data_IF_601524584408
#
_entry.id   IF_601524584408
#
_cell.length_a   1.000
_cell.length_b   1.000
_cell.length_c   1.000
_cell.angle_alpha   90.00
_cell.angle_beta   90.00
_cell.angle_gamma   90.00
#
_symmetry.space_group_name_H-M   'P 1'
#
loop_
_entity.id
_entity.type
_entity.pdbx_description
1 polymer ?
#
# COMPACT_ATOMS: atom_id res chain seq x y z
N UNK A 1 2.03 -17.19 -11.13
CA UNK A 1 1.27 -15.64 -11.32
C UNK A 1 2.04 -14.87 -10.96
N UNK A 2 2.28 -13.82 -11.69
CA UNK A 2 2.42 -12.28 -11.71
C UNK A 2 1.42 -11.64 -11.93
N UNK A 3 1.93 -10.31 -11.15
CA UNK A 3 0.82 -9.54 -11.44
C UNK A 3 0.78 -8.91 -12.33
N UNK A 4 0.20 -9.20 -13.02
CA UNK A 4 -0.66 -8.54 -15.12
C UNK A 4 -1.06 -7.16 -14.27
N UNK A 5 -0.17 -6.49 -14.74
CA UNK A 5 -1.05 -5.26 -14.72
C UNK A 5 -2.48 -4.11 -13.79
N UNK A 6 -2.83 -4.37 -13.09
CA UNK A 6 -3.85 -4.90 -12.26
C UNK A 6 -4.13 -3.85 -11.00
N UNK A 7 -5.18 -3.50 -10.37
CA UNK A 7 -5.34 -2.61 -9.06
C UNK A 7 -5.76 -3.64 -8.23
N UNK A 8 -5.10 -3.43 -6.90
CA UNK A 8 -5.75 -3.84 -6.15
C UNK A 8 -6.30 -3.13 -4.81
N UNK A 9 -7.35 -3.44 -3.60
CA UNK A 9 -7.40 -3.10 -2.59
C UNK A 9 -6.65 -3.36 -2.06
N UNK A 10 -5.97 -2.44 -1.06
CA UNK A 10 -4.94 -2.77 0.13
C UNK A 10 -5.60 -2.62 1.73
N UNK A 11 -6.11 -1.43 1.33
CA UNK A 11 -7.39 -0.77 2.46
C UNK A 11 -8.44 -0.44 2.09
N UNK A 12 -9.55 -0.96 3.25
CA UNK A 12 -10.23 -0.73 2.77
C UNK A 12 -11.09 -0.75 4.22
N UNK A 13 -11.67 0.60 4.49
CA UNK A 13 -12.22 0.95 6.55
C UNK A 13 -13.63 1.55 5.84
N UNK A 14 -14.30 2.35 6.80
CA UNK A 14 -14.91 3.25 6.74
C UNK A 14 -14.48 4.53 6.40
N UNK A 15 -15.13 4.74 4.74
CA UNK A 15 -15.04 6.62 4.76
C UNK A 15 -13.23 6.44 4.17
N UNK A 16 -12.42 5.22 4.24
CA UNK A 16 -11.15 5.47 3.94
C UNK A 16 -10.59 3.93 3.11
N UNK A 17 -10.09 4.67 2.04
CA UNK A 17 -9.78 3.23 1.41
C UNK A 17 -8.58 3.42 0.48
N UNK A 18 -7.60 2.33 0.47
CA UNK A 18 -5.85 2.55 -0.72
C UNK A 18 -6.40 1.25 -1.55
N UNK A 19 -6.15 1.76 -2.84
CA UNK A 19 -5.96 0.85 -4.15
C UNK A 19 -4.65 0.76 -4.36
N UNK A 20 -4.06 0.21 -4.85
CA UNK A 20 -2.64 0.08 -5.82
C UNK A 20 -2.50 -0.68 -6.84
N UNK A 21 -1.75 -0.15 -8.05
CA UNK A 21 -1.26 -0.87 -9.10
C UNK A 21 -0.35 -1.26 -9.06
N UNK A 22 -0.31 -2.78 -9.11
CA UNK A 22 1.03 -3.54 -9.35
C UNK A 22 1.50 -3.60 -10.80
N UNK A 23 2.77 -3.54 -11.25
CA UNK A 23 3.47 -3.83 -12.37
C UNK A 23 4.17 -5.37 -12.05
N UNK A 24 4.15 -6.08 -13.44
CA UNK A 24 4.96 -6.75 -13.52
C UNK A 24 6.35 -6.18 -13.94
N UNK A 25 7.29 -7.09 -13.69
CA UNK A 25 8.53 -6.56 -14.23
C UNK A 25 9.82 -7.55 -14.00
N UNK A 26 10.29 -8.02 -14.62
CA UNK A 26 12.13 -9.09 -14.38
C UNK A 26 12.92 -7.84 -13.75
N UNK A 27 13.65 -7.90 -12.64
CA UNK A 27 14.65 -7.58 -11.97
C UNK A 27 15.43 -8.14 -11.02
N UNK A 28 16.71 -7.19 -11.16
CA UNK A 28 17.64 -7.70 -10.28
C UNK A 28 17.61 -7.24 -8.69
N UNK A 29 18.03 -8.71 -8.03
CA UNK A 29 18.12 -8.72 -6.15
C UNK A 29 19.60 -8.97 -6.00
N UNK A 30 20.39 -8.36 -4.85
CA UNK A 30 21.61 -9.14 -4.94
C UNK A 30 22.92 -8.73 -5.89
N UNK A 31 24.07 -9.13 -5.12
CA UNK A 31 25.39 -9.09 -5.71
C UNK A 31 26.09 -7.91 -6.34
N UNK A 32 26.75 -7.42 -4.94
CA UNK A 32 27.43 -6.09 -5.14
C UNK A 32 28.98 -6.80 -5.16
N UNK A 33 29.31 -8.33 -4.69
CA UNK A 33 30.49 -8.53 -3.98
C UNK A 33 30.82 -10.10 -4.84
N UNK A 34 31.91 -10.25 -4.75
CA UNK A 34 32.60 -11.38 -5.78
C UNK A 34 32.10 -12.84 -5.13
N UNK A 35 31.07 -12.92 -3.75
CA UNK A 35 30.64 -14.33 -3.61
C UNK A 35 29.13 -14.04 -3.14
N UNK A 36 28.28 -12.78 -3.65
CA UNK A 36 27.08 -12.48 -3.88
C UNK A 36 26.52 -13.05 -4.82
N UNK A 37 25.45 -13.77 -4.46
CA UNK A 37 24.26 -14.79 -5.60
C UNK A 37 23.80 -13.67 -6.04
N UNK A 38 23.93 -12.93 -7.55
CA UNK A 38 22.83 -12.02 -7.81
C UNK A 38 21.59 -12.82 -8.15
N UNK A 39 20.04 -12.45 -8.42
CA UNK A 39 19.43 -13.36 -8.55
C UNK A 39 18.32 -12.27 -9.72
N UNK A 40 17.57 -13.02 -10.49
CA UNK A 40 16.74 -12.49 -11.61
C UNK A 40 15.73 -12.77 -11.13
N UNK A 41 14.63 -11.91 -10.52
CA UNK A 41 13.47 -12.29 -10.29
C UNK A 41 12.55 -11.67 -11.16
N UNK A 42 11.42 -12.57 -11.61
CA UNK A 42 10.01 -12.44 -12.37
C UNK A 42 9.04 -11.60 -11.06
N UNK A 43 8.93 -10.76 -11.10
CA UNK A 43 7.85 -10.44 -10.03
C UNK A 43 6.95 -9.43 -10.15
N UNK A 44 6.37 -8.63 -9.10
CA UNK A 44 5.60 -7.49 -9.18
C UNK A 44 6.07 -6.51 -8.19
N UNK A 45 5.58 -5.30 -8.14
CA UNK A 45 5.91 -3.86 -7.40
C UNK A 45 4.68 -3.07 -7.74
N UNK A 46 4.77 -2.46 -6.72
CA UNK A 46 3.40 -1.18 -6.72
C UNK A 46 3.79 -0.11 -7.79
N UNK A 47 3.47 0.50 -8.16
CA UNK A 47 3.67 1.48 -9.88
C UNK A 47 3.00 2.44 -9.24
N UNK A 48 2.01 2.65 -8.73
CA UNK A 48 0.48 3.52 -8.37
C UNK A 48 -0.39 3.48 -7.41
N UNK A 49 -0.40 4.23 -6.19
CA UNK A 49 -1.64 4.32 -5.55
C UNK A 49 -2.54 5.15 -5.81
N UNK A 50 -4.16 5.05 -5.38
CA UNK A 50 -5.21 5.90 -5.32
C UNK A 50 -5.56 5.88 -3.96
N UNK A 51 -5.86 6.68 -3.17
CA UNK A 51 -6.83 7.10 -2.20
C UNK A 51 -7.99 7.47 -2.60
N UNK A 52 -8.77 7.01 -1.72
CA UNK A 52 -10.26 7.29 -1.37
C UNK A 52 -10.69 7.90 -0.04
N UNK A 53 -10.95 8.70 0.22
CA UNK A 53 -11.45 9.44 1.35
C UNK A 53 -12.65 10.21 1.11
N UNK A 54 -13.75 9.62 1.80
CA UNK A 54 -14.92 10.81 2.16
C UNK A 54 -15.07 11.53 3.70
N UNK A 55 -14.72 13.10 3.76
CA UNK A 55 -14.78 13.68 5.07
C UNK A 55 -15.99 14.20 6.02
N UNK A 56 -15.66 14.40 7.01
CA UNK A 56 -16.91 14.99 8.06
C UNK A 56 -17.74 15.71 7.38
N UNK A 57 -17.05 16.54 6.38
CA UNK A 57 -18.18 17.72 5.65
C UNK A 57 -18.71 16.82 4.35
N UNK A 58 -18.48 15.86 4.26
CA UNK A 58 -19.21 15.11 2.90
C UNK A 58 -18.47 15.31 2.19
N UNK A 59 -17.33 16.00 2.00
CA UNK A 59 -16.25 15.78 0.42
C UNK A 59 -16.09 14.30 0.10
N UNK A 60 -15.53 14.33 -0.96
CA UNK A 60 -14.64 12.69 -1.59
C UNK A 60 -13.16 13.45 -1.65
N UNK A 61 -12.19 13.23 -1.13
CA UNK A 61 -10.96 13.29 -1.52
C UNK A 61 -10.27 11.96 -2.48
N UNK A 62 -9.96 12.42 -3.55
CA UNK A 62 -9.16 11.11 -4.50
C UNK A 62 -7.73 11.71 -4.46
N UNK A 63 -6.77 10.74 -4.08
CA UNK A 63 -5.41 11.32 -4.22
C UNK A 63 -4.78 9.99 -5.23
N UNK A 64 -3.92 10.16 -5.96
CA UNK A 64 -3.19 9.88 -6.95
C UNK A 64 -1.71 9.70 -7.00
N UNK A 65 -0.90 8.95 -6.73
CA UNK A 65 0.65 9.17 -6.14
C UNK A 65 1.37 7.85 -7.22
N UNK A 66 2.62 8.29 -7.72
CA UNK A 66 2.86 7.32 -8.93
C UNK A 66 4.51 7.61 -8.58
N UNK A 67 4.90 6.02 -8.65
CA UNK A 67 6.34 5.71 -8.18
C UNK A 67 7.22 6.44 -9.31
N UNK A 68 6.68 6.49 -10.78
CA UNK A 68 8.12 7.62 -12.04
C UNK A 68 8.05 8.82 -11.62
N UNK A 69 7.01 9.79 -10.82
CA UNK A 69 6.45 11.15 -10.30
C UNK A 69 6.55 11.34 -9.14
N UNK A 70 7.58 11.02 -8.51
CA UNK A 70 7.42 11.26 -7.08
C UNK A 70 7.40 12.67 -6.17
N UNK A 71 7.85 13.74 -6.75
CA UNK A 71 7.59 14.97 -6.57
C UNK A 71 6.44 15.77 -6.81
N UNK A 72 5.33 14.80 -7.70
CA UNK A 72 4.17 15.12 -7.71
C UNK A 72 3.13 14.36 -7.19
N UNK A 73 1.95 14.92 -6.48
CA UNK A 73 0.61 14.32 -6.41
C UNK A 73 -0.42 14.48 -7.19
N UNK A 74 -1.66 13.77 -7.23
CA UNK A 74 -2.73 14.55 -7.89
C UNK A 74 -3.73 14.50 -6.83
N UNK A 75 -4.24 15.45 -6.48
CA UNK A 75 -5.64 15.79 -5.23
C UNK A 75 -6.82 16.03 -5.93
N UNK A 76 -8.24 15.68 -6.10
CA UNK A 76 -9.34 16.08 -6.17
C UNK A 76 -10.02 15.98 -5.23
N UNK A 77 -11.38 17.32 -5.28
CA UNK A 77 -11.85 17.62 -4.33
C UNK A 77 -13.42 17.47 -4.67
N UNK A 78 -14.24 16.40 -4.23
CA UNK A 78 -15.86 16.50 -5.18
C UNK A 78 -16.83 16.59 -3.77
N UNK A 79 -17.58 17.57 -4.24
CA UNK A 79 -18.71 17.44 -3.01
C UNK A 79 -18.86 18.41 -2.33
N UNK A 80 -19.80 18.52 -1.31
CA UNK A 80 -20.36 20.03 -0.52
C UNK A 80 -20.75 21.53 -0.97
N UNK A 81 -21.51 22.14 -0.80
CA UNK A 81 -22.26 23.24 -0.83
C UNK A 81 -20.84 24.19 -1.82
N UNK A 82 -19.84 23.43 -1.80
CA UNK A 82 -18.65 24.10 -2.42
C UNK A 82 -18.97 23.68 -4.08
N UNK A 83 -19.11 24.75 -4.70
CA UNK A 83 -18.34 25.19 -6.01
C UNK A 83 -16.99 24.62 -6.07
N UNK A 84 -17.08 23.26 -6.07
CA UNK A 84 -15.90 22.30 -5.99
C UNK A 84 -14.50 22.60 -6.66
N UNK A 85 -13.18 22.36 -5.99
CA UNK A 85 -12.51 22.41 -6.67
C UNK A 85 -12.77 21.75 -7.83
N UNK A 86 -12.87 21.94 -9.20
CA UNK A 86 -13.20 21.64 -10.50
C UNK A 86 -12.02 20.73 -11.06
N UNK A 87 -11.10 21.38 -10.37
CA UNK A 87 -9.72 21.14 -11.12
C UNK A 87 -8.77 20.36 -10.21
N UNK A 88 -8.45 19.38 -10.96
CA UNK A 88 -7.38 18.43 -10.09
C UNK A 88 -6.05 19.48 -9.83
N UNK A 89 -5.77 19.19 -8.15
CA UNK A 89 -4.81 20.25 -7.43
C UNK A 89 -3.49 19.31 -8.14
N UNK A 90 -2.64 20.27 -8.33
CA UNK A 90 -1.21 18.84 -8.01
C UNK A 90 -0.44 19.41 -7.12
N UNK A 91 0.09 18.66 -5.89
CA UNK A 91 0.64 18.62 -4.64
C UNK A 91 2.50 18.12 -5.33
N UNK A 92 2.91 19.29 -5.00
CA UNK A 92 4.29 19.64 -5.69
C UNK A 92 5.12 19.57 -4.58
N UNK A 93 6.58 19.15 -4.91
CA UNK A 93 8.02 19.38 -4.16
C UNK A 93 9.05 18.88 -5.41
N UNK A 94 9.66 20.21 -5.06
CA UNK A 94 10.82 20.07 -5.69
C UNK A 94 12.61 20.70 -5.15
N UNK A 95 13.29 20.68 -5.85
CA UNK A 95 14.81 20.84 -5.70
C UNK A 95 14.80 22.66 -5.07
N UNK A 96 14.22 23.39 -6.06
CA UNK A 96 14.27 24.70 -5.99
C UNK A 96 12.77 25.13 -5.31
N UNK A 97 12.11 24.24 -4.42
CA UNK A 97 10.90 25.07 -3.97
C UNK A 97 10.69 24.29 -3.10
N UNK A 98 9.53 24.15 -1.92
CA UNK A 98 9.81 23.61 -0.90
C UNK A 98 9.88 21.84 -0.70
N UNK A 99 10.98 21.49 0.06
CA UNK A 99 10.90 20.17 -0.01
C UNK A 99 9.55 19.36 0.95
N UNK A 100 8.28 20.25 1.57
CA UNK A 100 7.30 19.76 1.99
C UNK A 100 6.26 20.58 2.37
N UNK A 101 4.64 19.64 1.41
CA UNK A 101 3.90 20.24 1.37
C UNK A 101 2.42 19.69 1.53
N UNK A 102 1.88 20.23 2.37
CA UNK A 102 0.63 19.60 2.92
C UNK A 102 -0.79 20.14 3.07
N UNK A 103 -1.63 19.44 2.06
CA UNK A 103 -3.12 20.03 2.53
C UNK A 103 -4.08 19.06 3.35
N UNK A 104 -4.87 19.80 3.85
CA UNK A 104 -5.87 19.52 4.74
C UNK A 104 -7.47 19.66 4.42
N UNK A 105 -8.06 18.57 4.57
CA UNK A 105 -9.35 18.45 3.88
C UNK A 105 -10.15 18.35 4.80
N UNK A 106 -10.94 19.20 6.06
CA UNK A 106 -11.75 18.99 7.02
C UNK A 106 -10.48 18.38 7.80
N UNK A 107 -10.66 17.10 8.12
CA UNK A 107 -10.30 15.93 8.81
C UNK A 107 -9.34 14.89 8.14
N UNK A 108 -9.01 15.26 6.83
CA UNK A 108 -8.16 14.50 5.64
C UNK A 108 -6.83 15.48 5.73
N UNK A 109 -5.72 14.60 6.11
CA UNK A 109 -4.54 15.40 5.23
C UNK A 109 -3.60 15.16 4.30
N UNK A 110 -3.14 15.26 3.24
CA UNK A 110 -2.09 14.90 2.62
C UNK A 110 -1.18 15.95 2.42
N UNK A 111 0.02 14.97 2.94
CA UNK A 111 1.48 15.25 3.27
C UNK A 111 2.77 15.18 2.41
N UNK A 112 2.71 15.78 1.21
CA UNK A 112 3.91 15.36 0.43
C UNK A 112 5.45 15.81 0.86
N UNK A 113 6.42 14.69 0.95
CA UNK A 113 8.16 15.33 1.30
C UNK A 113 8.48 14.71 0.29
N UNK A 114 9.90 15.43 0.06
CA UNK A 114 10.69 14.95 -0.52
C UNK A 114 12.00 15.35 0.26
N UNK A 115 12.65 13.79 0.80
CA UNK A 115 13.37 13.28 1.90
C UNK A 115 15.07 13.88 1.06
N UNK A 116 15.26 13.39 0.14
CA UNK A 116 15.88 13.69 -1.14
C UNK A 116 15.84 13.24 -2.31
N UNK A 117 16.84 13.38 -2.90
CA UNK A 117 16.88 13.23 -4.55
C UNK A 117 16.19 11.98 -4.87
N UNK A 118 16.39 11.09 -4.18
CA UNK A 118 15.65 9.37 -4.81
C UNK A 118 14.49 9.41 -3.98
N UNK A 119 14.18 10.12 -3.07
CA UNK A 119 12.92 9.40 -1.90
C UNK A 119 12.07 10.32 -2.03
N UNK A 120 10.79 10.63 -2.28
CA UNK A 120 9.45 11.19 -1.68
C UNK A 120 8.37 10.53 -1.41
N UNK A 121 8.04 11.02 0.10
CA UNK A 121 6.71 10.29 0.69
C UNK A 121 5.52 11.24 0.53
N UNK A 122 4.36 10.49 0.46
CA UNK A 122 3.13 11.04 0.33
C UNK A 122 2.65 10.41 1.45
N UNK A 123 1.88 10.98 2.54
CA UNK A 123 1.47 10.46 3.62
C UNK A 123 -0.39 11.31 3.48
N UNK A 124 -1.41 10.31 3.82
CA UNK A 124 -2.72 10.57 3.50
C UNK A 124 -3.15 9.86 5.21
N UNK A 125 -3.80 10.65 5.76
CA UNK A 125 -4.34 10.45 7.12
C UNK A 125 -5.35 10.79 7.34
N UNK A 126 -6.24 10.27 8.24
CA UNK A 126 -7.70 10.53 8.51
C UNK A 126 -7.96 10.18 10.48
N UNK A 127 -8.63 10.20 11.03
CA UNK A 127 -8.97 9.98 12.67
C UNK A 127 -8.44 8.53 12.89
N UNK A 128 -8.27 7.83 12.17
CA UNK A 128 -8.01 5.96 12.27
C UNK A 128 -6.97 5.67 11.36
N UNK A 129 -6.54 6.09 10.14
CA UNK A 129 -5.18 5.78 10.18
C UNK A 129 -4.57 6.53 9.15
N UNK A 130 -2.99 6.30 8.99
CA UNK A 130 -1.98 7.17 8.40
C UNK A 130 -1.99 6.25 7.67
N UNK A 131 -1.66 6.55 6.03
CA UNK A 131 -1.09 5.64 5.06
C UNK A 131 0.08 6.54 4.37
N UNK A 132 1.86 6.32 4.63
CA UNK A 132 3.07 6.66 4.06
C UNK A 132 3.07 5.60 2.94
N UNK A 133 3.51 6.47 1.78
CA UNK A 133 3.80 5.53 0.32
C UNK A 133 5.21 6.24 -0.05
N UNK A 134 6.18 5.71 -0.16
CA UNK A 134 7.49 6.03 -0.66
C UNK A 134 7.88 5.36 -1.97
N UNK A 135 8.49 6.22 -2.83
CA UNK A 135 8.59 6.48 -3.78
C UNK A 135 10.49 6.07 -3.89
N UNK A 136 10.69 5.09 -4.01
CA UNK A 136 12.09 4.17 -4.24
C UNK A 136 12.80 4.16 -5.30
N UNK A 137 13.75 3.65 -5.59
CA UNK A 137 14.08 2.93 -6.54
C UNK A 137 14.24 1.30 -6.22
N UNK A 138 14.11 0.89 -7.24
CA UNK A 138 14.38 -0.61 -6.78
C UNK A 138 15.87 -0.98 -6.71
N UNK A 139 16.55 -1.53 -5.57
CA UNK A 139 17.77 -2.35 -5.19
C UNK A 139 18.48 -2.17 -6.30
N UNK A 140 19.74 -2.23 -6.49
CA UNK A 140 20.72 -2.27 -7.64
C UNK A 140 20.01 -0.96 -8.81
N UNK A 141 19.44 0.18 -8.40
CA UNK A 141 19.17 0.98 -9.30
C UNK A 141 20.02 0.87 -10.76
N UNK A 142 21.09 0.71 -10.97
CA UNK A 142 22.10 1.28 -12.15
C UNK A 142 21.73 -0.13 -13.07
N UNK A 143 21.32 -0.99 -13.11
CA UNK A 143 20.68 -2.66 -13.06
C UNK A 143 19.80 -2.93 -13.53
N UNK A 144 19.02 -2.22 -12.35
CA UNK A 144 17.42 -1.97 -12.72
C UNK A 144 16.79 -0.52 -13.66
N UNK A 145 17.84 -0.41 -14.15
CA UNK A 145 17.41 0.72 -15.20
C UNK A 145 16.98 2.28 -14.40
N UNK A 146 17.02 2.44 -13.22
CA UNK A 146 16.80 3.74 -11.92
C UNK A 146 15.43 3.12 -12.05
N UNK A 147 14.84 2.32 -12.08
CA UNK A 147 13.36 1.69 -12.13
C UNK A 147 12.76 2.12 -10.38
N UNK A 148 11.31 2.87 -9.95
CA UNK A 148 10.90 2.71 -9.16
C UNK A 148 9.78 2.38 -8.47
N UNK A 149 9.57 1.58 -7.28
CA UNK A 149 8.58 1.02 -6.78
C UNK A 149 7.91 2.23 -5.79
N UNK A 150 6.54 1.78 -5.27
CA UNK A 150 6.04 2.35 -3.94
C UNK A 150 6.12 1.26 -2.73
N UNK A 151 7.02 2.18 -1.75
CA UNK A 151 6.62 1.34 -0.84
C UNK A 151 5.73 1.51 0.08
N UNK A 152 4.84 0.69 0.88
CA UNK A 152 3.60 1.29 1.66
C UNK A 152 3.73 1.10 3.01
N UNK A 153 3.60 1.80 4.19
CA UNK A 153 3.06 1.70 5.48
C UNK A 153 1.91 2.00 5.98
N UNK A 154 0.97 1.38 6.49
CA UNK A 154 -0.20 1.34 7.21
C UNK A 154 -0.31 1.65 8.72
N UNK A 155 -0.41 2.91 8.64
CA UNK A 155 -0.51 2.48 10.43
C UNK A 155 -1.88 3.11 11.43
N UNK A 156 -2.64 2.22 12.11
CA UNK A 156 -3.57 2.65 13.07
C UNK A 156 -3.09 3.78 13.71
N UNK A 157 -3.99 4.84 13.95
CA UNK A 157 -4.12 5.64 15.16
C UNK A 157 -5.13 5.43 15.92
N UNK A 158 -4.17 5.60 16.99
CA UNK A 158 -5.10 5.52 18.52
C UNK A 158 -4.78 4.09 19.33
N UNK A 159 -4.78 4.32 20.84
CA UNK A 159 -5.16 2.60 21.27
C UNK A 159 -6.48 1.91 21.07
N UNK A 160 -5.78 0.99 20.32
CA UNK A 160 -7.31 -0.14 20.38
C UNK A 160 -8.26 0.54 19.19
N UNK A 161 -7.99 0.46 18.01
CA UNK A 161 -8.96 0.64 16.70
C UNK A 161 -10.14 -0.79 17.44
N UNK A 162 -11.58 -0.19 18.47
CA UNK A 162 -12.48 -0.49 18.30
C UNK A 162 -13.30 -0.13 17.44
N UNK A 163 -13.20 -0.81 16.24
CA UNK A 163 -13.88 0.25 14.78
C UNK A 163 -15.00 -0.76 15.04
N UNK A 164 -16.00 0.08 14.69
CA UNK A 164 -17.48 -1.15 14.36
C UNK A 164 -17.60 -1.50 12.90
N UNK A 165 -16.57 -0.47 11.85
CA UNK A 165 -16.00 -1.60 10.74
C UNK A 165 -14.72 -2.35 10.89
N UNK A 166 -14.48 -3.43 11.09
CA UNK A 166 -13.23 -4.12 10.48
C UNK A 166 -12.68 -3.80 9.51
N UNK A 167 -11.74 -3.20 9.78
CA UNK A 167 -11.05 -2.94 8.27
C UNK A 167 -10.39 -4.36 7.23
N UNK A 168 -10.29 -3.98 5.98
CA UNK A 168 -10.69 -5.12 5.14
C UNK A 168 -9.18 -4.58 4.12
N UNK A 169 -8.94 -5.29 3.09
CA UNK A 169 -7.93 -5.36 1.90
C UNK A 169 -6.88 -5.91 2.11
N UNK A 170 -6.37 -6.07 1.42
CA UNK A 170 -4.96 -7.19 1.52
C UNK A 170 -4.14 -7.18 2.74
N UNK A 171 -3.82 -5.64 3.13
CA UNK A 171 -3.11 -5.67 3.94
C UNK A 171 -3.58 -5.60 5.04
N UNK A 172 -4.79 -4.37 5.08
CA UNK A 172 -5.72 -3.92 5.77
C UNK A 172 -6.58 -4.89 6.80
N UNK A 173 -6.93 -6.15 6.19
CA UNK A 173 -7.30 -6.87 7.26
C UNK A 173 -6.59 -7.63 8.57
N UNK A 174 -5.23 -7.11 8.49
CA UNK A 174 -4.17 -7.54 9.75
C UNK A 174 -4.88 -6.27 10.68
N UNK A 175 -5.85 -5.19 10.75
CA UNK A 175 -5.84 -4.40 11.86
C UNK A 175 -7.71 -5.06 12.09
N UNK A 176 -8.53 -5.87 11.90
CA UNK A 176 -9.44 -5.98 11.99
C UNK A 176 -9.75 -6.59 13.62
N UNK A 177 -8.98 -6.86 13.75
CA UNK A 177 -8.72 -6.69 15.64
C UNK A 177 -9.33 -8.55 16.33
N UNK A 178 -9.12 -8.97 15.50
CA UNK A 178 -9.34 -10.83 15.94
C UNK A 178 -7.98 -11.52 16.90
N UNK A 179 -7.22 -10.74 16.94
CA UNK A 179 -5.89 -10.71 17.66
C UNK A 179 -5.19 -11.78 17.34
N UNK A 180 -5.32 -12.23 15.93
CA UNK A 180 -4.20 -13.75 15.11
C UNK A 180 -3.62 -13.13 14.30
N UNK A 181 -2.45 -12.85 14.18
CA UNK A 181 -1.68 -12.94 13.34
C UNK A 181 -1.73 -14.26 12.28
N UNK A 182 -1.84 -14.07 10.96
CA UNK A 182 -1.45 -14.75 10.44
C UNK A 182 -0.60 -14.99 9.13
N UNK A 183 0.69 -16.18 8.99
CA UNK A 183 1.73 -15.75 7.89
C UNK A 183 1.24 -16.26 6.44
N UNK A 184 1.37 -15.31 5.45
CA UNK A 184 1.16 -15.79 4.47
C UNK A 184 1.66 -17.11 3.77
N UNK A 185 1.66 -17.85 2.55
CA UNK A 185 3.03 -18.06 1.38
C UNK A 185 4.30 -16.95 1.44
N UNK A 186 4.71 -18.01 1.43
CA UNK A 186 6.94 -16.82 0.87
C UNK A 186 6.66 -17.38 -0.35
N UNK A 187 7.88 -16.65 -1.10
CA UNK A 187 8.09 -16.97 -2.51
C UNK A 187 9.35 -17.63 -1.97
N UNK A 188 10.23 -18.97 -2.85
CA UNK A 188 11.39 -19.49 -2.78
C UNK A 188 12.66 -18.47 -3.20
N UNK A 189 13.22 -17.97 -2.24
CA UNK A 189 14.45 -17.41 -2.96
C UNK A 189 15.79 -18.11 -3.14
N UNK A 190 15.82 -19.43 -2.93
CA UNK A 190 17.06 -20.29 -3.09
C UNK A 190 17.91 -20.00 -4.42
N UNK A 191 17.35 -20.16 -5.57
CA UNK A 191 17.24 -20.04 -6.96
C UNK A 191 17.95 -18.51 -7.40
N UNK A 192 18.60 -19.02 -8.29
CA UNK A 192 18.64 -18.04 -9.72
C UNK A 192 18.23 -17.09 -9.70
N UNK A 193 17.11 -17.77 -10.34
CA UNK A 193 15.48 -17.25 -11.01
C UNK A 193 14.84 -17.32 -10.43
N UNK A 194 14.24 -16.55 -9.69
CA UNK A 194 12.57 -16.39 -8.42
C UNK A 194 11.58 -15.95 -9.63
N UNK A 195 10.76 -16.51 -9.12
CA UNK A 195 9.43 -16.48 -9.97
C UNK A 195 8.60 -16.01 -8.96
N UNK A 196 7.67 -14.90 -8.70
CA UNK A 196 7.02 -14.93 -7.30
C UNK A 196 5.66 -15.18 -7.97
N UNK A 197 4.86 -15.88 -6.98
CA UNK A 197 3.69 -16.14 -7.13
C UNK A 197 2.83 -16.54 -5.56
N UNK A 198 3.31 -16.20 -4.45
CA UNK A 198 2.74 -16.83 -3.13
C UNK A 198 2.16 -15.78 -2.83
N UNK A 199 2.29 -14.39 -2.74
CA UNK A 199 1.24 -13.27 -2.77
C UNK A 199 0.84 -13.31 -1.10
N UNK A 200 0.98 -13.72 -0.28
CA UNK A 200 0.97 -14.27 1.37
C UNK A 200 -0.46 -15.05 1.30
N UNK A 201 -0.97 -15.41 0.25
CA UNK A 201 -1.76 -16.36 -0.03
C UNK A 201 -2.05 -17.65 1.34
N UNK A 202 -2.80 -17.92 1.80
CA UNK A 202 -3.55 -18.04 2.99
C UNK A 202 -3.47 -17.48 3.98
N UNK A 203 -2.98 -16.58 4.18
CA UNK A 203 -3.43 -15.26 5.32
C UNK A 203 -4.28 -14.09 5.03
N UNK A 204 -4.87 -14.16 3.25
CA UNK A 204 -5.86 -13.74 3.08
C UNK A 204 -7.22 -14.27 2.98
N UNK A 205 -8.69 -13.58 3.17
CA UNK A 205 -9.30 -13.96 3.14
C UNK A 205 -10.42 -14.44 1.75
N UNK A 206 -10.41 -15.38 1.29
CA UNK A 206 -10.61 -15.47 -0.21
C UNK A 206 -9.40 -15.65 -0.92
N UNK A 207 -9.40 -15.31 -2.27
CA UNK A 207 -8.13 -15.63 -3.35
C UNK A 207 -8.10 -13.74 -3.85
N UNK A 208 -7.03 -13.48 -4.21
CA UNK A 208 -6.30 -11.83 -4.40
C UNK A 208 -7.64 -11.30 -6.11
N UNK A 209 -8.05 -12.42 -6.69
CA UNK A 209 -9.25 -11.58 -7.69
C UNK A 209 -10.20 -11.18 -6.35
N UNK A 210 -10.50 -11.44 -5.59
CA UNK A 210 -11.64 -11.04 -4.55
C UNK A 210 -11.29 -9.55 -4.40
N UNK A 211 -10.32 -9.25 -4.67
CA UNK A 211 -9.13 -7.84 -4.57
C UNK A 211 -9.66 -6.98 -5.29
N UNK A 212 -9.76 -7.76 -6.61
CA UNK A 212 -9.37 -7.06 -7.84
C UNK A 212 -10.23 -5.50 -8.21
N UNK A 213 -9.61 -4.11 -7.98
CA UNK A 213 -10.53 -3.11 -9.00
C UNK A 213 -10.03 -2.65 -9.97
N UNK A 214 -11.34 -2.58 -10.57
CA UNK A 214 -11.44 -2.33 -12.26
C UNK A 214 -10.46 -1.58 -12.89
N UNK A 215 -9.78 -1.23 -13.78
CA UNK A 215 -8.49 0.06 -14.15
C UNK A 215 -9.62 0.99 -14.30
N UNK A 216 -10.72 1.01 -15.16
CA UNK A 216 -11.14 1.94 -15.35
C UNK A 216 -11.54 3.29 -14.21
N UNK A 217 -11.71 2.49 -13.21
CA UNK A 217 -11.98 3.56 -11.93
C UNK A 217 -11.15 2.95 -10.40
N UNK A 218 -9.53 3.53 -10.72
CA UNK A 218 -9.02 2.76 -9.84
C UNK A 218 -9.10 3.40 -7.86
N UNK A 219 -10.37 4.43 -8.34
CA UNK A 219 -10.42 5.03 -6.82
C UNK A 219 -11.82 4.49 -6.43
N UNK A 220 -12.30 3.41 -7.38
CA UNK A 220 -13.35 2.38 -6.98
C UNK A 220 -13.23 1.63 -5.27
N UNK A 221 -14.20 2.10 -4.06
CA UNK A 221 -14.04 1.68 -3.03
C UNK A 221 -14.50 0.17 -3.09
N UNK A 222 -14.68 -0.44 -4.17
CA UNK A 222 -15.91 -1.95 -4.45
C UNK A 222 -15.23 -2.97 -5.02
N UNK A 223 -14.96 -3.75 -4.10
CA UNK A 223 -14.61 -5.35 -3.98
C UNK A 223 -15.59 -5.79 -3.31
N UNK A 224 -15.14 -7.32 -3.51
CA UNK A 224 -16.05 -8.69 -2.16
C UNK A 224 -15.81 -8.15 -0.99
N UNK A 225 -14.98 -7.76 -0.43
CA UNK A 225 -14.83 -7.53 0.71
C UNK A 225 -14.78 -6.18 1.07
N UNK A 226 -15.59 -4.96 0.46
CA UNK A 226 -15.65 -3.28 0.70
C UNK A 226 -16.32 -3.17 1.56
N UNK A 227 -15.87 -2.32 2.71
CA UNK A 227 -15.62 -1.72 3.93
C UNK A 227 -16.06 -0.12 3.97
N UNK A 228 -16.31 0.65 2.83
CA UNK A 228 -16.00 1.79 2.47
C UNK A 228 -17.47 2.82 3.02
N UNK A 229 -18.20 1.93 2.94
CA UNK A 229 -19.60 2.55 3.32
C UNK A 229 -20.08 1.82 4.36
N UNK A 230 -19.65 0.85 4.92
CA UNK A 230 -20.32 -0.17 5.81
C UNK A 230 -20.37 1.02 7.41
N UNK A 231 -21.58 0.62 7.64
CA UNK A 231 -21.92 1.42 9.00
C UNK A 231 -22.00 0.38 10.01
N UNK A 232 -21.57 -1.13 9.90
CA UNK A 232 -20.73 -2.11 10.91
C UNK A 232 -20.22 -3.29 9.94
N UNK A 233 -18.87 -3.50 10.55
CA UNK A 233 -18.52 -4.95 9.51
C UNK A 233 -17.75 -5.71 10.63
N UNK A 234 -17.76 -7.00 10.54
CA UNK A 234 -17.07 -8.27 11.55
C UNK A 234 -15.63 -8.38 10.74
N UNK A 235 -14.90 -8.79 11.50
CA UNK A 235 -13.53 -9.21 11.37
C UNK A 235 -13.44 -10.49 10.24
N UNK A 236 -12.21 -10.87 9.56
CA UNK A 236 -12.06 -11.77 9.09
C UNK A 236 -12.47 -12.76 9.80
N UNK A 237 -13.14 -13.86 9.12
CA UNK A 237 -13.05 -15.19 9.25
C UNK A 237 -11.50 -16.15 9.79
N UNK A 238 -10.45 -15.86 10.18
CA UNK A 238 -9.44 -16.07 10.63
C UNK A 238 -9.37 -17.60 10.76
N UNK A 239 -10.45 -18.77 10.87
CA UNK A 239 -10.51 -20.27 11.03
C UNK A 239 -10.43 -20.87 9.93
N UNK A 240 -10.80 -19.82 8.38
CA UNK A 240 -10.91 -20.39 7.41
C UNK A 240 -9.52 -20.23 6.48
N UNK A 241 -8.60 -19.30 7.27
CA UNK A 241 -7.11 -19.25 6.87
C UNK A 241 -6.14 -20.63 6.63
N UNK A 242 -5.33 -20.91 5.94
CA UNK A 242 -4.14 -22.18 5.83
C UNK A 242 -2.96 -21.65 6.06
N UNK A 243 -2.84 -20.65 6.40
CA UNK A 243 -1.27 -19.65 7.09
C UNK A 243 -1.37 -19.96 8.26
N UNK A 244 -0.18 -19.36 8.74
CA UNK A 244 0.22 -20.00 9.80
C UNK A 244 0.24 -18.96 11.00
N UNK A 245 -1.02 -19.26 11.89
CA UNK A 245 -1.50 -18.77 12.54
C UNK A 245 -0.48 -18.80 13.87
N UNK A 246 -0.85 -17.09 14.74
CA UNK A 246 0.13 -16.72 15.43
C UNK A 246 -0.51 -16.24 16.53
N UNK A 247 -0.32 -15.69 17.91
CA UNK A 247 -1.21 -14.89 18.74
C UNK A 247 -0.64 -13.23 18.06
N UNK A 248 -1.34 -12.24 17.99
CA UNK A 248 -0.91 -11.30 17.89
C UNK A 248 0.36 -10.94 18.70
N UNK A 249 1.84 -11.02 19.42
CA UNK A 249 2.19 -10.36 20.20
C UNK A 249 2.45 -8.92 19.84
N UNK A 250 1.68 -8.21 20.56
CA UNK A 250 2.03 -6.76 20.47
C UNK A 250 0.86 -5.75 20.03
N UNK A 251 0.25 -4.61 20.93
CA UNK A 251 -0.95 -3.91 20.34
C UNK A 251 -1.29 -3.33 18.87
N UNK A 252 -2.98 -3.03 18.63
CA UNK A 252 -2.83 -2.81 17.41
C UNK A 252 -2.28 -1.58 17.00
N UNK A 253 -1.20 -0.87 17.53
CA UNK A 253 -0.57 0.62 17.12
C UNK A 253 0.94 -0.13 15.93
N UNK A 254 1.25 -1.04 15.80
CA UNK A 254 2.61 -1.82 14.87
C UNK A 254 1.72 -0.88 13.27
N UNK A 255 2.70 -0.74 12.52
CA UNK A 255 2.38 -0.87 10.85
C UNK A 255 2.58 -1.99 10.53
N UNK A 256 1.64 -1.81 9.41
CA UNK A 256 1.68 -3.20 8.48
C UNK A 256 1.59 -2.55 6.71
N UNK A 257 2.59 -3.16 5.69
CA UNK A 257 2.28 -2.76 4.94
C UNK A 257 3.95 -3.83 3.78
N UNK A 258 3.98 -2.85 2.68
CA UNK A 258 5.59 -3.63 1.97
C UNK A 258 6.10 -2.53 1.52
N UNK A 259 7.25 -3.28 1.98
CA UNK A 259 8.63 -3.19 1.25
C UNK A 259 9.35 -3.50 0.31
N UNK A 260 10.39 -3.36 -0.29
CA UNK A 260 10.75 -4.23 -1.06
C UNK A 260 12.19 -4.85 -0.92
N UNK A 261 12.53 -6.28 -0.79
CA UNK A 261 13.72 -7.06 -0.69
C UNK A 261 14.47 -6.68 -0.85
N UNK A 262 15.08 -5.24 -0.93
CA UNK A 262 16.68 -5.05 -1.28
C UNK A 262 17.68 -5.53 -0.84
N UNK A 263 17.91 -6.06 0.44
CA UNK A 263 18.78 -6.57 1.29
C UNK A 263 18.15 -7.57 1.35
N UNK A 264 19.32 -8.67 0.28
CA UNK A 264 19.44 -10.27 0.72
C UNK A 264 19.97 -10.83 2.10
N UNK A 265 20.85 -9.96 2.75
CA UNK A 265 20.99 -10.35 4.32
C UNK A 265 19.94 -10.45 5.07
N UNK A 266 18.84 -9.96 4.67
CA UNK A 266 17.62 -10.07 5.54
C UNK A 266 17.01 -11.54 5.31
N UNK A 267 16.99 -11.99 4.07
CA UNK A 267 16.01 -12.81 3.34
C UNK A 267 16.71 -14.09 3.63
N UNK A 268 18.31 -14.30 3.50
CA UNK A 268 18.55 -15.68 4.31
C UNK A 268 18.02 -16.18 5.63
N UNK A 269 17.85 -15.35 6.47
CA UNK A 269 17.95 -15.53 7.80
C UNK A 269 15.86 -15.34 7.92
N UNK A 270 15.52 -15.24 7.35
CA UNK A 270 13.97 -15.55 7.71
C UNK A 270 13.50 -16.89 6.54
N UNK A 271 14.72 -18.04 6.13
CA UNK A 271 14.30 -18.89 5.14
C UNK A 271 15.23 -20.27 6.35
#
# INVERSE_FOLDING_TARGET
>A
FVFVLKVYSLLSTRHFALNALFVSKTFVLGGTCKMCVRKTVHGSFINAVYFRALTSASKTLKVEYRAAEPSHALLSVEGGDSVGMSKQTEVEVDVAKPDSVQYTVDDVTVHLVRKHSREAAITVANGQFEVKVASVFLGWAIQNHFAKRLDVSIMPRGPGLDLKVAPHGLIGQTFDGDGIAIDGMLDDYSTPVVYTKAMGEGAIEGSEADYEIRRSDPFSPLFKYARFDASTAAARDATALTGLHRKAEQSMQQPAGTNGDDNLAQMVAAA
#
